data_IF_650842104074
#
_entry.id   IF_650842104074
#
_cell.length_a   1.000
_cell.length_b   1.000
_cell.length_c   1.000
_cell.angle_alpha   90.00
_cell.angle_beta   90.00
_cell.angle_gamma   90.00
#
_symmetry.space_group_name_H-M   'P 1'
#
loop_
_entity.id
_entity.type
_entity.pdbx_description
1 polymer ?
#
# COMPACT_ATOMS: atom_id res chain seq x y z
N UNK A 1 -4.04 -14.08 -50.37
CA UNK A 1 -4.00 -13.95 -49.54
C UNK A 1 -4.97 -13.69 -48.36
N UNK A 2 -4.20 -14.55 -47.59
CA UNK A 2 -5.15 -14.50 -45.90
C UNK A 2 -5.11 -13.07 -44.84
N UNK A 3 -6.07 -12.48 -44.53
CA UNK A 3 -5.70 -11.73 -43.36
C UNK A 3 -5.57 -12.34 -42.05
N UNK A 4 -4.73 -11.26 -41.64
CA UNK A 4 -4.44 -11.87 -39.52
C UNK A 4 -5.76 -10.86 -39.15
N UNK A 5 -5.42 -11.91 -37.76
CA UNK A 5 -6.81 -11.30 -37.01
C UNK A 5 -7.01 -10.07 -36.10
N UNK A 6 -7.40 -9.12 -35.71
CA UNK A 6 -7.06 -8.19 -34.52
C UNK A 6 -6.86 -8.38 -33.10
N UNK A 7 -5.89 -7.93 -32.32
CA UNK A 7 -6.11 -7.89 -31.41
C UNK A 7 -6.82 -7.54 -30.31
N UNK A 8 -7.03 -7.98 -28.85
CA UNK A 8 -7.99 -8.32 -28.04
C UNK A 8 -8.58 -7.04 -27.55
N UNK A 9 -9.28 -6.08 -27.17
CA UNK A 9 -10.05 -4.97 -26.61
C UNK A 9 -9.88 -5.19 -25.32
N UNK A 10 -9.07 -3.94 -24.77
CA UNK A 10 -9.53 -4.12 -23.21
C UNK A 10 -10.52 -3.51 -23.38
N UNK A 11 -11.16 -3.37 -21.82
CA UNK A 11 -12.75 -3.05 -21.15
C UNK A 11 -12.31 -1.71 -20.71
N UNK A 12 -12.80 -0.89 -21.81
CA UNK A 12 -13.44 0.37 -21.44
C UNK A 12 -14.32 0.33 -20.24
N UNK A 13 -13.53 0.62 -19.20
CA UNK A 13 -15.01 0.86 -17.96
C UNK A 13 -15.15 2.15 -17.99
N UNK A 14 -16.70 2.65 -18.91
CA UNK A 14 -16.79 3.85 -19.03
C UNK A 14 -17.66 3.61 -17.37
N UNK A 15 -17.00 4.67 -17.05
CA UNK A 15 -17.50 5.06 -16.06
C UNK A 15 -18.45 6.73 -16.49
N UNK A 16 -19.70 6.11 -16.65
CA UNK A 16 -20.44 7.07 -16.56
C UNK A 16 -21.12 8.00 -16.20
N UNK A 17 -20.22 9.27 -16.04
CA UNK A 17 -20.53 10.48 -15.44
C UNK A 17 -21.95 10.91 -15.54
N UNK A 18 -22.70 10.27 -14.88
CA UNK A 18 -24.08 10.87 -14.14
C UNK A 18 -23.70 11.36 -13.27
N UNK A 19 -23.96 12.48 -13.83
CA UNK A 19 -24.23 13.85 -12.70
C UNK A 19 -25.57 13.40 -11.74
N UNK A 20 -25.16 13.45 -10.65
CA UNK A 20 -26.21 12.73 -9.50
C UNK A 20 -27.42 13.77 -9.99
N UNK A 21 -27.20 15.38 -9.82
CA UNK A 21 -28.22 16.41 -9.94
C UNK A 21 -29.18 16.04 -11.18
N UNK A 22 -28.11 15.71 -12.44
CA UNK A 22 -29.27 15.25 -13.63
C UNK A 22 -29.63 14.37 -13.73
N UNK A 23 -29.46 13.11 -12.56
CA UNK A 23 -30.17 11.71 -12.71
C UNK A 23 -31.40 12.00 -11.47
N UNK A 24 -31.14 13.14 -10.67
CA UNK A 24 -32.37 13.49 -10.02
C UNK A 24 -33.55 14.24 -10.31
N UNK A 25 -33.16 14.60 -11.37
CA UNK A 25 -33.70 15.96 -11.94
C UNK A 25 -34.54 14.90 -13.03
N UNK A 26 -34.61 13.86 -13.90
CA UNK A 26 -35.24 13.22 -14.42
C UNK A 26 -35.95 12.27 -13.76
N UNK A 27 -35.75 11.74 -12.34
CA UNK A 27 -36.27 11.14 -11.67
C UNK A 27 -37.51 11.76 -11.50
N UNK A 28 -37.57 13.19 -11.15
CA UNK A 28 -38.45 13.91 -10.81
C UNK A 28 -39.11 14.86 -11.87
N UNK A 29 -38.64 14.58 -12.99
CA UNK A 29 -39.85 15.09 -14.21
C UNK A 29 -40.79 14.71 -14.01
N UNK A 30 -42.05 14.81 -13.91
CA UNK A 30 -43.52 14.68 -13.80
C UNK A 30 -43.95 13.23 -14.47
N UNK A 31 -44.43 12.25 -13.43
CA UNK A 31 -45.50 11.00 -14.33
C UNK A 31 -46.59 11.61 -15.33
N UNK A 32 -46.88 10.84 -16.21
CA UNK A 32 -47.62 10.94 -16.97
C UNK A 32 -48.95 10.77 -16.59
N UNK A 33 -50.03 12.51 -17.06
CA UNK A 33 -50.86 12.51 -16.71
C UNK A 33 -51.96 11.39 -16.79
N UNK A 34 -52.59 11.37 -14.97
CA UNK A 34 -53.71 9.93 -15.28
C UNK A 34 -54.81 10.58 -16.02
N UNK A 35 -55.50 9.50 -16.25
CA UNK A 35 -57.10 9.99 -17.37
C UNK A 35 -57.43 10.70 -16.45
N UNK A 36 -58.51 12.00 -16.87
CA UNK A 36 -59.10 13.32 -16.65
C UNK A 36 -60.44 12.67 -15.81
N UNK A 37 -60.56 11.28 -16.33
CA UNK A 37 -61.93 10.90 -15.31
C UNK A 37 -61.76 10.45 -13.49
N UNK A 38 -60.47 10.27 -13.20
CA UNK A 38 -59.82 9.49 -12.35
C UNK A 38 -60.34 10.93 -10.89
N UNK A 39 -59.67 12.28 -11.72
CA UNK A 39 -60.01 13.56 -11.31
C UNK A 39 -61.27 13.76 -10.77
N UNK A 40 -62.58 13.46 -10.81
CA UNK A 40 -63.99 13.88 -11.19
C UNK A 40 -64.54 13.16 -9.68
N UNK A 41 -63.75 12.57 -9.18
CA UNK A 41 -64.81 10.84 -7.68
C UNK A 41 -63.63 11.62 -6.62
N UNK A 42 -62.87 12.26 -6.31
CA UNK A 42 -61.62 12.82 -5.25
C UNK A 42 -62.19 14.07 -5.00
N UNK A 43 -63.10 14.66 -4.30
CA UNK A 43 -63.17 15.95 -3.42
C UNK A 43 -61.72 16.23 -3.68
N UNK A 44 -61.45 17.69 -4.11
CA UNK A 44 -59.60 18.13 -3.98
C UNK A 44 -59.29 18.12 -2.69
N UNK A 45 -58.03 17.56 -2.13
CA UNK A 45 -57.16 18.22 -1.25
C UNK A 45 -56.74 19.53 -2.31
N UNK A 46 -56.58 20.49 -1.59
CA UNK A 46 -56.02 21.54 -2.09
C UNK A 46 -55.03 21.30 -2.60
N UNK A 47 -54.27 21.67 -4.10
CA UNK A 47 -53.61 21.08 -4.81
C UNK A 47 -52.50 21.52 -4.53
N UNK A 48 -52.60 22.70 -3.48
CA UNK A 48 -51.46 23.57 -2.89
C UNK A 48 -50.63 22.50 -1.65
N UNK A 49 -51.59 22.02 -1.31
CA UNK A 49 -51.27 21.12 -0.19
C UNK A 49 -50.72 19.63 -0.31
N UNK A 50 -50.99 19.05 -1.58
CA UNK A 50 -50.85 17.77 -2.12
C UNK A 50 -49.68 18.00 -2.88
N UNK A 51 -49.25 19.19 -3.41
CA UNK A 51 -47.36 19.88 -3.87
C UNK A 51 -46.35 19.85 -2.47
N UNK A 52 -46.94 20.68 -1.46
CA UNK A 52 -46.14 21.06 -0.28
C UNK A 52 -46.00 19.74 0.56
N UNK A 53 -47.03 18.41 0.68
CA UNK A 53 -46.54 17.41 1.64
C UNK A 53 -45.73 16.75 0.41
N UNK A 54 -45.69 16.58 -1.02
CA UNK A 54 -44.92 15.76 -1.79
C UNK A 54 -43.32 16.40 -1.74
N UNK A 55 -43.43 17.73 -1.53
CA UNK A 55 -42.32 18.68 -1.50
C UNK A 55 -41.21 18.13 -0.22
N UNK A 56 -42.41 18.43 0.62
CA UNK A 56 -41.61 18.06 2.27
C UNK A 56 -40.94 16.63 2.52
N UNK A 57 -41.95 15.37 1.81
CA UNK A 57 -41.54 14.09 1.87
C UNK A 57 -40.05 13.87 0.57
N UNK A 58 -39.79 14.71 -0.28
CA UNK A 58 -38.78 14.75 -0.84
C UNK A 58 -37.91 15.31 -0.47
N UNK A 59 -37.45 16.44 0.23
CA UNK A 59 -37.10 17.19 1.33
C UNK A 59 -36.47 16.42 1.95
N UNK A 60 -37.41 15.23 2.93
CA UNK A 60 -37.08 14.48 3.92
C UNK A 60 -36.06 13.44 3.21
N UNK A 61 -36.57 12.97 2.59
CA UNK A 61 -35.77 11.74 1.78
C UNK A 61 -34.49 12.50 1.28
N UNK A 62 -34.43 13.08 0.48
CA UNK A 62 -32.86 14.44 0.01
C UNK A 62 -31.99 13.78 1.18
N UNK A 63 -32.38 14.83 2.24
CA UNK A 63 -32.13 14.69 3.76
C UNK A 63 -31.50 13.39 4.05
N UNK A 64 -32.42 12.27 4.08
CA UNK A 64 -32.25 11.13 4.81
C UNK A 64 -30.84 10.43 3.88
N UNK A 65 -30.59 10.87 2.02
CA UNK A 65 -29.70 10.28 1.64
C UNK A 65 -28.43 10.70 1.77
N UNK A 66 -28.31 12.01 1.85
CA UNK A 66 -27.47 12.83 2.53
C UNK A 66 -26.57 12.29 3.39
N UNK A 67 -27.01 12.11 4.54
CA UNK A 67 -27.30 12.19 5.79
C UNK A 67 -26.20 10.28 5.41
N UNK A 68 -26.99 9.36 4.81
CA UNK A 68 -26.39 8.29 4.96
C UNK A 68 -25.12 8.26 4.17
N UNK A 69 -25.20 9.05 3.18
CA UNK A 69 -23.76 9.23 1.99
C UNK A 69 -22.69 9.52 3.02
N UNK A 70 -22.78 11.27 3.74
CA UNK A 70 -22.26 11.08 4.95
C UNK A 70 -21.53 10.62 5.86
N UNK A 71 -22.18 9.65 6.22
CA UNK A 71 -21.77 8.36 7.33
C UNK A 71 -21.06 7.26 6.46
N UNK A 72 -21.73 7.37 5.20
CA UNK A 72 -20.24 6.30 4.46
C UNK A 72 -19.23 6.78 4.09
N UNK A 73 -18.89 7.99 3.84
CA UNK A 73 -17.65 8.89 3.53
C UNK A 73 -16.87 8.90 5.02
N UNK A 74 -17.78 9.24 5.86
CA UNK A 74 -17.05 9.15 7.28
C UNK A 74 -16.07 7.82 7.36
N UNK A 75 -17.17 6.75 7.52
CA UNK A 75 -16.74 5.79 7.48
C UNK A 75 -15.37 5.55 6.94
N UNK A 76 -15.49 5.50 5.37
CA UNK A 76 -14.37 4.85 4.85
C UNK A 76 -12.85 5.93 4.96
N UNK A 77 -13.38 7.39 5.35
CA UNK A 77 -12.00 7.70 5.94
C UNK A 77 -11.13 7.38 7.03
N UNK A 78 -11.68 7.28 7.99
CA UNK A 78 -11.63 6.36 9.11
C UNK A 78 -10.72 5.36 8.97
N UNK A 79 -11.01 4.08 7.97
CA UNK A 79 -10.81 3.01 7.66
C UNK A 79 -9.21 3.24 6.95
N UNK A 80 -9.27 4.40 5.93
CA UNK A 80 -8.14 4.88 4.94
C UNK A 80 -7.00 5.46 5.90
N UNK A 81 -8.09 6.08 6.99
CA UNK A 81 -6.89 6.71 7.84
C UNK A 81 -5.76 5.96 9.02
N UNK A 82 -6.87 4.42 8.90
CA UNK A 82 -6.50 3.67 10.33
C UNK A 82 -4.80 3.23 8.73
N UNK A 83 -5.81 2.92 7.73
CA UNK A 83 -4.77 1.49 6.64
C UNK A 83 -3.42 2.56 6.48
N UNK A 84 -3.65 3.84 6.75
CA UNK A 84 -2.23 4.71 6.78
C UNK A 84 -1.39 5.01 7.62
N UNK A 85 -1.87 4.73 8.64
CA UNK A 85 -1.19 4.79 9.78
C UNK A 85 -0.65 3.27 9.74
N UNK A 86 -1.56 1.68 9.94
CA UNK A 86 -0.73 0.69 9.67
C UNK A 86 0.67 0.32 8.94
N UNK A 87 0.39 1.11 7.69
CA UNK A 87 1.65 0.84 6.42
C UNK A 87 2.82 2.24 6.64
N UNK A 88 2.33 3.20 7.50
CA UNK A 88 3.43 4.26 8.12
C UNK A 88 4.36 3.18 9.23
N UNK A 89 3.63 2.36 9.86
CA UNK A 89 5.03 1.93 11.22
C UNK A 89 4.95 0.54 10.40
N UNK A 90 4.43 -0.01 9.42
CA UNK A 90 5.30 -1.14 8.47
C UNK A 90 6.51 -0.30 8.03
N UNK A 91 6.54 0.52 6.95
CA UNK A 91 7.67 1.22 6.73
C UNK A 91 8.61 1.62 7.68
N UNK A 92 8.20 2.24 8.94
CA UNK A 92 9.32 2.57 10.16
C UNK A 92 10.13 1.61 10.00
N UNK A 93 9.54 0.27 10.25
CA UNK A 93 10.12 -1.19 10.76
C UNK A 93 11.02 -1.77 10.04
N UNK A 94 10.54 -1.42 8.32
CA UNK A 94 11.77 -2.44 7.35
C UNK A 94 12.75 -1.08 7.29
N UNK A 95 12.75 0.46 7.41
CA UNK A 95 13.57 1.10 6.95
C UNK A 95 14.47 1.42 8.46
N UNK A 96 14.28 0.71 9.79
CA UNK A 96 15.23 0.27 10.80
C UNK A 96 16.02 -0.92 10.19
N UNK A 97 15.64 -1.74 9.73
CA UNK A 97 16.06 -3.12 9.35
C UNK A 97 16.83 -2.73 7.96
N UNK A 98 16.52 -2.15 7.40
CA UNK A 98 17.79 -1.71 6.22
C UNK A 98 18.20 -0.79 6.78
N UNK A 99 18.30 -0.18 7.76
CA UNK A 99 19.36 0.75 8.56
C UNK A 99 19.55 2.75 7.76
N UNK A 100 18.21 2.58 7.35
CA UNK A 100 17.68 3.85 6.93
C UNK A 100 17.75 4.88 7.98
N UNK A 101 18.20 6.36 8.36
CA UNK A 101 18.74 6.90 9.81
C UNK A 101 17.43 8.13 9.06
N UNK A 102 17.09 8.14 8.14
CA UNK A 102 16.07 9.50 7.82
C UNK A 102 14.28 8.73 7.67
N UNK A 103 13.30 8.44 9.03
CA UNK A 103 12.46 7.52 8.84
C UNK A 103 11.64 8.52 8.71
N UNK A 104 11.42 9.99 9.18
CA UNK A 104 10.02 10.70 8.94
C UNK A 104 9.53 11.63 8.01
N UNK A 105 10.96 12.17 7.62
CA UNK A 105 10.95 13.59 6.53
C UNK A 105 10.11 12.44 5.24
N UNK A 106 10.35 11.71 4.86
CA UNK A 106 9.56 10.91 3.44
C UNK A 106 8.08 10.51 3.76
N UNK A 107 7.83 10.43 4.76
CA UNK A 107 6.02 9.80 5.13
C UNK A 107 5.28 11.22 5.58
N UNK A 108 6.09 12.30 5.92
CA UNK A 108 5.08 13.62 6.06
C UNK A 108 5.52 14.45 5.12
N UNK A 109 4.30 14.76 4.05
CA UNK A 109 4.18 15.85 3.13
C UNK A 109 2.45 16.54 4.11
N UNK A 110 2.61 17.71 4.37
CA UNK A 110 1.59 18.66 4.75
C UNK A 110 0.68 18.85 3.76
N UNK A 111 -0.38 18.08 4.41
CA UNK A 111 -1.62 18.40 3.71
C UNK A 111 -1.99 17.91 2.34
N UNK A 112 -1.18 16.76 2.20
CA UNK A 112 -1.82 15.72 1.08
C UNK A 112 -2.89 14.77 1.09
N UNK A 113 -3.96 14.91 0.18
CA UNK A 113 -5.21 13.88 0.55
C UNK A 113 -5.04 12.51 0.46
N UNK A 114 -5.75 11.77 1.53
CA UNK A 114 -5.88 10.41 1.93
C UNK A 114 -5.36 9.16 1.05
N UNK A 115 -6.03 9.43 -0.66
CA UNK A 115 -5.95 8.33 -1.34
C UNK A 115 -4.86 8.69 -2.07
N UNK A 116 -4.26 9.34 -2.72
CA UNK A 116 -2.64 10.03 -2.85
C UNK A 116 -1.78 9.56 -2.04
N UNK A 117 -2.11 9.74 -0.53
CA UNK A 117 -1.06 9.33 0.50
C UNK A 117 -1.12 8.26 0.51
N UNK A 118 -2.24 7.24 0.46
CA UNK A 118 -2.38 5.80 0.51
C UNK A 118 -0.86 5.12 -0.76
N UNK A 119 -1.54 5.54 -1.51
CA UNK A 119 -1.18 5.48 -2.69
C UNK A 119 0.69 5.52 -3.14
N UNK A 120 1.63 6.54 -2.18
CA UNK A 120 2.64 6.95 -2.62
C UNK A 120 3.46 5.97 -1.06
N UNK A 121 2.98 5.74 0.11
CA UNK A 121 2.51 4.70 1.05
C UNK A 121 2.96 3.25 0.91
N UNK A 122 1.74 3.08 -0.39
CA UNK A 122 1.85 1.26 -1.13
C UNK A 122 3.02 0.91 -1.81
N UNK A 123 3.52 2.64 -2.47
CA UNK A 123 5.37 2.52 -3.52
C UNK A 123 6.05 2.35 -2.90
N UNK A 124 6.23 3.01 -1.73
CA UNK A 124 7.43 3.21 -0.72
C UNK A 124 7.64 1.96 -0.13
N UNK A 125 6.29 1.33 0.46
CA UNK A 125 6.41 0.15 0.91
C UNK A 125 7.14 -1.13 0.05
N UNK A 126 6.56 -1.19 -1.61
CA UNK A 126 6.81 -2.18 -2.20
C UNK A 126 8.24 -2.34 -2.29
N UNK A 127 8.96 -0.83 -2.51
CA UNK A 127 10.30 -0.68 -3.14
C UNK A 127 10.89 -0.87 -2.00
N UNK A 128 10.44 -0.79 -0.71
CA UNK A 128 11.62 -0.99 0.98
C UNK A 128 11.59 -2.64 0.78
N UNK A 129 10.10 -3.21 0.46
CA UNK A 129 9.93 -4.86 0.23
C UNK A 129 10.82 -5.55 -0.34
N UNK A 130 11.23 -4.88 -1.63
CA UNK A 130 11.98 -5.50 -2.66
C UNK A 130 13.00 -5.54 -2.14
N UNK A 131 13.57 -4.17 -1.55
CA UNK A 131 15.35 -3.89 -1.34
C UNK A 131 15.62 -4.83 -0.30
N UNK A 132 14.84 -5.38 0.48
CA UNK A 132 14.68 -5.85 2.03
C UNK A 132 14.93 -7.80 1.38
N UNK A 133 14.30 -8.19 0.50
CA UNK A 133 13.82 -9.26 -0.44
C UNK A 133 15.64 -9.54 -1.14
N UNK A 134 15.85 -8.19 -1.70
CA UNK A 134 17.45 -8.65 -2.60
C UNK A 134 18.57 -8.79 -1.22
N UNK A 135 18.59 -7.79 -0.29
CA UNK A 135 19.58 -7.90 0.97
C UNK A 135 19.74 -8.84 1.60
N UNK A 136 18.21 -9.94 1.62
CA UNK A 136 18.25 -10.95 2.45
C UNK A 136 19.04 -11.97 1.69
N UNK A 137 18.77 -12.02 0.39
CA UNK A 137 19.56 -13.14 -0.53
C UNK A 137 20.53 -12.77 -0.85
N UNK A 138 21.67 -11.26 -0.27
CA UNK A 138 22.67 -11.08 -0.36
C UNK A 138 23.28 -11.72 1.02
N UNK A 139 23.16 -11.44 2.00
CA UNK A 139 23.32 -11.58 3.12
C UNK A 139 23.45 -12.87 3.43
N UNK A 140 22.34 -13.99 3.00
CA UNK A 140 22.39 -15.29 3.33
C UNK A 140 23.45 -16.10 2.28
N UNK A 141 23.92 -15.37 0.58
CA UNK A 141 24.82 -15.82 0.38
C UNK A 141 26.59 -15.28 0.77
N UNK A 142 26.40 -13.71 1.27
CA UNK A 142 27.51 -13.94 1.67
C UNK A 142 27.94 -15.24 3.36
N UNK A 143 26.60 -15.08 3.89
CA UNK A 143 26.62 -16.15 5.37
C UNK A 143 27.31 -17.70 4.68
N UNK A 144 26.78 -18.04 3.77
CA UNK A 144 27.26 -19.21 3.03
C UNK A 144 28.58 -19.67 2.79
N UNK A 145 29.13 -18.48 1.81
CA UNK A 145 30.29 -18.22 1.77
C UNK A 145 31.58 -18.40 2.86
N UNK A 146 30.96 -17.59 3.66
CA UNK A 146 32.30 -17.35 5.22
C UNK A 146 32.03 -18.83 5.60
N UNK A 147 30.89 -19.59 5.60
CA UNK A 147 30.92 -21.19 5.99
C UNK A 147 31.53 -21.77 5.16
N UNK A 148 31.99 -21.51 3.75
CA UNK A 148 32.54 -22.35 3.31
C UNK A 148 33.91 -22.65 3.20
N UNK A 149 34.21 -21.68 4.37
CA UNK A 149 36.19 -21.33 4.68
C UNK A 149 36.23 -22.25 5.87
N UNK A 150 35.01 -22.39 6.55
CA UNK A 150 35.39 -23.29 7.77
C UNK A 150 36.17 -24.60 7.69
N UNK A 151 36.08 -25.59 6.82
CA UNK A 151 36.97 -26.43 6.84
C UNK A 151 38.75 -26.40 7.01
N UNK A 152 38.90 -25.07 6.83
CA UNK A 152 40.25 -24.84 6.74
C UNK A 152 40.94 -23.42 7.53
N UNK A 153 39.56 -22.57 8.60
CA UNK A 153 39.65 -21.72 9.15
C UNK A 153 39.37 -21.84 10.47
N UNK A 154 38.41 -23.25 10.51
CA UNK A 154 37.89 -23.67 11.74
C UNK A 154 36.00 -23.24 12.28
N UNK A 155 34.98 -24.14 12.32
CA UNK A 155 33.87 -23.74 12.31
C UNK A 155 33.43 -22.47 13.25
N UNK A 156 34.16 -22.57 14.70
CA UNK A 156 34.01 -21.71 15.70
C UNK A 156 34.69 -20.49 15.47
N UNK A 157 35.94 -20.27 15.04
CA UNK A 157 36.05 -18.91 14.01
C UNK A 157 35.15 -18.38 13.27
N UNK A 158 34.46 -19.06 12.06
CA UNK A 158 33.34 -18.20 11.06
C UNK A 158 32.15 -18.17 12.10
N UNK A 159 31.93 -18.36 13.17
CA UNK A 159 31.14 -18.37 14.56
C UNK A 159 31.04 -17.08 14.59
N UNK A 160 32.29 -16.64 15.43
CA UNK A 160 32.35 -16.00 16.14
C UNK A 160 32.72 -14.72 15.79
N UNK A 161 33.60 -14.87 14.13
CA UNK A 161 33.56 -13.57 13.05
C UNK A 161 32.23 -13.34 12.58
N UNK A 162 31.29 -13.45 12.32
CA UNK A 162 29.85 -13.89 11.72
C UNK A 162 29.12 -12.86 13.13
N UNK A 163 29.09 -13.23 14.44
CA UNK A 163 28.49 -12.67 15.85
C UNK A 163 28.93 -11.64 15.75
N UNK A 164 30.40 -11.13 15.42
CA UNK A 164 31.13 -10.01 15.70
C UNK A 164 30.56 -8.91 14.96
N UNK A 165 30.52 -9.47 13.92
CA UNK A 165 29.66 -8.74 12.61
C UNK A 165 28.44 -7.79 13.05
N UNK A 166 27.63 -8.87 13.42
CA UNK A 166 26.31 -8.68 14.19
C UNK A 166 26.06 -7.28 15.00
N UNK A 167 27.14 -7.29 15.71
CA UNK A 167 26.83 -6.74 17.15
C UNK A 167 27.09 -5.07 17.35
N UNK A 168 27.54 -4.47 16.20
CA UNK A 168 27.65 -3.30 15.76
C UNK A 168 26.22 -2.14 15.27
N UNK A 169 25.30 -2.96 15.72
CA UNK A 169 23.39 -2.41 15.30
C UNK A 169 22.84 -2.84 16.60
N UNK A 170 23.21 -2.34 17.37
CA UNK A 170 21.93 -2.66 18.79
C UNK A 170 20.44 -2.47 18.42
N UNK A 171 20.37 -2.31 17.26
CA UNK A 171 19.09 -2.45 16.51
C UNK A 171 18.38 -3.69 15.76
N UNK A 172 19.66 -4.50 15.73
CA UNK A 172 19.17 -5.78 15.42
C UNK A 172 18.57 -6.79 16.46
N UNK A 173 18.52 -6.15 17.75
CA UNK A 173 18.17 -7.67 18.95
C UNK A 173 16.36 -7.39 18.80
N UNK A 174 16.24 -5.75 18.35
CA UNK A 174 14.86 -6.08 18.44
C UNK A 174 13.76 -6.12 17.59
N UNK A 175 14.34 -6.46 16.03
CA UNK A 175 13.53 -6.07 14.83
C UNK A 175 14.30 -7.21 13.91
N UNK A 176 14.15 -8.41 13.90
CA UNK A 176 14.43 -9.65 12.51
C UNK A 176 16.06 -9.41 12.54
N UNK A 177 16.77 -10.27 11.34
CA UNK A 177 17.93 -9.85 10.89
C UNK A 177 18.05 -8.85 10.10
N UNK A 178 19.88 -8.30 10.16
CA UNK A 178 20.13 -6.68 9.99
C UNK A 178 20.60 -7.32 8.67
N UNK A 179 19.54 -5.94 7.88
CA UNK A 179 19.94 -5.82 7.08
C UNK A 179 20.59 -4.34 6.53
N UNK A 180 21.36 -4.15 7.06
CA UNK A 180 22.06 -2.42 6.81
C UNK A 180 23.10 -2.30 5.89
N UNK A 181 23.32 -1.84 5.11
CA UNK A 181 24.40 -1.36 4.02
C UNK A 181 25.66 -1.92 5.17
N UNK A 182 26.09 -1.14 6.51
CA UNK A 182 27.25 -1.30 7.03
C UNK A 182 27.22 -2.57 7.15
N UNK A 183 26.25 -3.65 7.84
CA UNK A 183 26.44 -4.86 7.90
C UNK A 183 26.91 -5.55 6.38
N UNK A 184 26.17 -5.42 5.53
CA UNK A 184 26.84 -6.48 4.37
C UNK A 184 27.98 -5.38 4.06
N UNK A 185 28.53 -4.91 3.96
CA UNK A 185 30.26 -4.42 3.71
C UNK A 185 30.64 -4.84 4.71
N UNK A 186 30.68 -5.07 6.42
CA UNK A 186 31.19 -6.14 6.80
C UNK A 186 31.20 -7.16 6.33
N UNK A 187 30.38 -7.90 6.42
CA UNK A 187 30.23 -9.35 5.62
C UNK A 187 31.03 -9.52 4.14
N UNK A 188 31.10 -8.59 3.87
CA UNK A 188 31.72 -8.54 2.28
C UNK A 188 33.08 -8.58 2.38
N UNK A 189 33.71 -7.41 3.45
CA UNK A 189 35.10 -7.78 3.70
C UNK A 189 35.29 -8.67 4.51
N UNK A 190 34.77 -9.41 5.00
CA UNK A 190 35.31 -10.46 5.73
C UNK A 190 35.74 -11.51 5.02
N UNK A 191 34.60 -11.79 3.98
CA UNK A 191 34.31 -12.56 3.04
C UNK A 191 35.97 -12.33 2.37
N UNK A 192 36.35 -11.63 2.12
CA UNK A 192 37.74 -10.99 0.64
C UNK A 192 38.89 -11.25 2.06
N UNK A 193 39.10 -11.12 3.08
CA UNK A 193 39.38 -11.46 4.23
C UNK A 193 40.36 -12.71 4.16
N UNK A 194 39.22 -13.16 4.85
CA UNK A 194 39.07 -15.02 4.49
C UNK A 194 39.47 -15.65 3.59
N UNK A 195 39.41 -15.16 2.05
CA UNK A 195 39.68 -15.76 0.88
C UNK A 195 41.35 -15.98 0.37
N UNK A 196 41.85 -14.32 1.24
CA UNK A 196 43.19 -14.30 1.09
C UNK A 196 43.56 -15.00 2.04
N UNK A 197 43.30 -15.06 3.01
CA UNK A 197 44.02 -15.93 4.15
C UNK A 197 44.38 -17.38 4.03
N UNK A 198 43.13 -18.01 3.34
CA UNK A 198 42.36 -19.05 2.68
C UNK A 198 43.66 -19.72 1.51
N UNK A 199 43.67 -18.47 0.83
CA UNK A 199 44.75 -18.58 -0.52
C UNK A 199 46.83 -18.70 -0.52
N UNK A 200 47.13 -18.15 0.94
CA UNK A 200 48.33 -17.76 1.45
C UNK A 200 48.52 -19.13 2.29
N UNK A 201 47.25 -19.99 2.85
CA UNK A 201 47.62 -20.95 3.54
C UNK A 201 47.58 -22.23 2.68
N UNK A 202 47.29 -22.28 2.04
CA UNK A 202 47.21 -22.97 0.43
C UNK A 202 48.52 -23.74 0.25
N UNK A 203 49.22 -24.52 0.64
CA UNK A 203 50.20 -25.23 0.39
C UNK A 203 51.00 -25.28 -1.57
N UNK A 204 51.79 -24.94 -1.71
CA UNK A 204 52.58 -24.90 -3.25
C UNK A 204 52.45 -26.50 -3.71
N UNK A 205 51.17 -27.17 -4.15
CA UNK A 205 51.60 -28.32 -4.67
C UNK A 205 51.90 -28.36 -5.65
N UNK A 206 53.23 -29.00 -5.61
CA UNK A 206 53.96 -29.07 -7.06
C UNK A 206 54.98 -30.71 -6.47
#
# INVERSE_FOLDING_TARGET
>A
MPASPPAPSQPTISIASSDPLAHLSRTLAPAPDPPRQALRLARPRDPQTCAANKISDLHVGILDTIEAQAKEAEKEVAQLTHAVAQLTEQIRQLRIRLGHRDLEAQLEIPAEALVPKLQRIQNILNDLSQTKFDREILVENLLRRLESFAPILGDQFIQDAVTKSNQSLRIGQMFGANLSTEYISRLEKQSQEFELEVSSTAPYSF
#
